data_IF_516623508528
#
_entry.id   IF_516623508528
#
_cell.length_a   1.000
_cell.length_b   1.000
_cell.length_c   1.000
_cell.angle_alpha   90.00
_cell.angle_beta   90.00
_cell.angle_gamma   90.00
#
_symmetry.space_group_name_H-M   'P 1'
#
loop_
_entity.id
_entity.type
_entity.pdbx_description
1 polymer ?
2 non-polymer ?
3 non-polymer ?
4 water ?
#
# COMPACT_ATOMS: atom_id res chain seq x y z
N UNK A 4 -21.07 -7.40 22.17
CA UNK A 4 -19.68 -6.89 21.84
C UNK A 4 -19.69 -6.11 20.52
N UNK A 5 -19.51 -4.77 20.54
CA UNK A 5 -19.74 -3.94 19.36
C UNK A 5 -18.69 -4.20 18.27
N UNK A 6 -19.06 -3.98 17.01
CA UNK A 6 -18.12 -4.08 15.88
C UNK A 6 -17.28 -2.81 15.86
N UNK A 7 -15.97 -2.94 15.56
CA UNK A 7 -15.12 -1.76 15.60
C UNK A 7 -15.37 -0.83 14.42
N UNK A 8 -15.10 0.45 14.67
CA UNK A 8 -15.16 1.55 13.67
C UNK A 8 -13.74 1.84 13.16
N UNK A 9 -12.74 1.43 13.93
CA UNK A 9 -11.30 1.67 13.63
C UNK A 9 -10.48 0.50 14.18
N UNK A 10 -9.41 0.15 13.47
CA UNK A 10 -8.44 -0.88 13.92
C UNK A 10 -7.07 -0.26 13.78
N UNK A 11 -6.10 -0.85 14.45
CA UNK A 11 -4.70 -0.48 14.20
C UNK A 11 -4.03 -1.65 13.51
N UNK A 12 -3.15 -1.29 12.60
CA UNK A 12 -2.43 -2.23 11.71
C UNK A 12 -0.95 -1.91 11.88
N UNK A 13 -0.18 -2.93 12.18
CA UNK A 13 1.29 -2.91 12.16
C UNK A 13 1.76 -3.44 10.80
N UNK A 14 2.67 -2.69 10.18
CA UNK A 14 3.37 -3.10 8.95
C UNK A 14 4.84 -3.20 9.31
N UNK A 15 5.48 -4.33 9.07
CA UNK A 15 6.95 -4.43 9.21
C UNK A 15 7.59 -4.86 7.92
N UNK A 16 8.72 -4.30 7.58
CA UNK A 16 9.52 -4.79 6.43
C UNK A 16 10.94 -4.97 6.93
N UNK A 17 11.51 -6.11 6.62
CA UNK A 17 12.91 -6.39 7.00
C UNK A 17 13.55 -7.28 5.95
N UNK A 18 14.62 -6.79 5.39
CA UNK A 18 15.53 -7.61 4.57
C UNK A 18 16.52 -8.22 5.57
N UNK A 19 16.43 -9.53 5.73
CA UNK A 19 17.14 -10.26 6.79
C UNK A 19 18.56 -10.61 6.36
N UNK A 20 18.94 -10.34 5.12
CA UNK A 20 20.30 -10.60 4.67
C UNK A 20 20.71 -12.06 4.77
N UNK A 21 19.74 -12.95 4.61
CA UNK A 21 19.95 -14.42 4.57
C UNK A 21 20.62 -14.87 5.87
N UNK A 22 20.33 -14.20 7.00
CA UNK A 22 20.83 -14.60 8.33
C UNK A 22 19.64 -14.82 9.23
N UNK A 23 19.72 -15.76 10.17
CA UNK A 23 18.68 -15.91 11.17
C UNK A 23 18.63 -14.66 12.06
N UNK A 24 17.45 -14.39 12.61
CA UNK A 24 17.27 -13.22 13.45
C UNK A 24 17.93 -13.46 14.79
N UNK A 25 18.14 -12.38 15.56
CA UNK A 25 18.62 -12.53 16.92
C UNK A 25 17.47 -13.05 17.80
N UNK A 26 17.78 -13.38 19.05
CA UNK A 26 16.77 -14.06 19.92
C UNK A 26 15.63 -13.10 20.30
N UNK A 27 15.87 -11.80 20.34
CA UNK A 27 14.81 -10.84 20.69
C UNK A 27 14.60 -9.84 19.53
N UNK A 28 13.36 -9.73 19.05
CA UNK A 28 13.02 -8.77 17.96
C UNK A 28 11.80 -7.95 18.40
N UNK A 29 11.42 -7.97 19.67
CA UNK A 29 10.25 -7.25 20.18
C UNK A 29 10.25 -5.74 19.89
N UNK A 30 11.43 -5.12 19.81
CA UNK A 30 11.56 -3.67 19.51
C UNK A 30 10.87 -3.35 18.18
N UNK A 31 10.93 -4.27 17.23
CA UNK A 31 10.31 -4.09 15.91
C UNK A 31 8.80 -3.90 16.10
N UNK A 32 8.16 -4.82 16.79
CA UNK A 32 6.69 -4.84 16.93
C UNK A 32 6.23 -3.76 17.91
N UNK A 33 7.12 -3.26 18.76
CA UNK A 33 6.80 -2.10 19.63
C UNK A 33 7.07 -0.76 18.95
N UNK A 34 7.54 -0.69 17.71
CA UNK A 34 7.84 0.60 17.04
C UNK A 34 8.81 1.44 17.89
N UNK A 35 9.91 0.81 18.33
CA UNK A 35 10.99 1.45 19.12
C UNK A 35 12.25 1.56 18.27
N UNK A 36 12.96 2.69 18.39
CA UNK A 36 14.25 2.88 17.77
C UNK A 36 14.31 4.31 17.33
N UNK A 37 14.51 4.53 16.04
CA UNK A 37 14.65 5.87 15.44
C UNK A 37 13.39 6.21 14.66
N UNK A 38 13.15 7.50 14.46
CA UNK A 38 12.07 7.99 13.62
C UNK A 38 10.90 8.36 14.46
N UNK A 39 9.70 8.12 13.92
CA UNK A 39 8.42 8.40 14.59
C UNK A 39 8.00 7.13 15.33
N UNK A 40 8.27 7.10 16.65
CA UNK A 40 8.17 5.90 17.47
C UNK A 40 6.91 5.95 18.32
N UNK A 41 6.56 4.78 18.78
CA UNK A 41 5.33 4.54 19.56
C UNK A 41 5.59 4.84 21.04
N UNK A 42 4.61 5.45 21.69
CA UNK A 42 4.71 5.81 23.12
C UNK A 42 4.80 4.53 23.97
N UNK A 43 5.69 4.58 24.97
CA UNK A 43 5.86 3.44 25.93
C UNK A 43 4.54 3.03 26.57
N UNK A 44 3.64 3.97 26.76
CA UNK A 44 2.37 3.67 27.47
C UNK A 44 1.46 2.76 26.65
N UNK A 45 1.76 2.55 25.36
CA UNK A 45 0.99 1.67 24.46
C UNK A 45 1.60 0.28 24.37
N UNK A 46 2.71 -0.01 25.03
CA UNK A 46 3.48 -1.24 24.73
C UNK A 46 2.64 -2.51 24.88
N UNK A 47 1.72 -2.56 25.83
CA UNK A 47 0.95 -3.80 26.06
C UNK A 47 -0.29 -3.87 25.20
N UNK A 48 -0.64 -2.80 24.49
CA UNK A 48 -1.88 -2.73 23.70
C UNK A 48 -1.58 -3.42 22.38
N UNK A 49 -2.23 -4.53 22.05
CA UNK A 49 -1.94 -5.21 20.81
C UNK A 49 -2.53 -4.40 19.66
N UNK A 50 -1.83 -4.42 18.53
CA UNK A 50 -2.45 -4.03 17.26
C UNK A 50 -3.48 -5.09 16.88
N UNK A 51 -4.44 -4.71 16.05
CA UNK A 51 -5.50 -5.64 15.58
C UNK A 51 -4.91 -6.63 14.60
N UNK A 52 -4.05 -6.13 13.71
CA UNK A 52 -3.46 -6.93 12.61
C UNK A 52 -1.98 -6.58 12.56
N UNK A 53 -1.13 -7.60 12.43
CA UNK A 53 0.32 -7.46 12.18
C UNK A 53 0.62 -8.06 10.82
N UNK A 54 1.25 -7.28 9.94
CA UNK A 54 1.63 -7.72 8.60
C UNK A 54 3.12 -7.60 8.53
N UNK A 55 3.80 -8.73 8.31
CA UNK A 55 5.28 -8.82 8.39
C UNK A 55 5.84 -9.23 7.05
N UNK A 56 6.57 -8.32 6.38
CA UNK A 56 7.18 -8.57 5.08
C UNK A 56 8.65 -8.79 5.33
N UNK A 57 9.18 -9.90 4.86
CA UNK A 57 10.65 -10.13 4.85
C UNK A 57 11.17 -10.34 3.44
N UNK A 58 12.43 -10.03 3.29
CA UNK A 58 13.20 -10.26 2.04
C UNK A 58 14.48 -10.96 2.48
N UNK A 59 15.07 -11.73 1.58
CA UNK A 59 16.30 -12.49 1.91
C UNK A 59 16.05 -13.25 3.20
N UNK A 60 14.88 -13.86 3.34
CA UNK A 60 14.45 -14.59 4.55
C UNK A 60 14.96 -16.03 4.44
N UNK A 61 15.87 -16.45 5.34
CA UNK A 61 16.43 -17.81 5.26
C UNK A 61 15.66 -18.87 6.03
N UNK A 62 14.60 -18.47 6.69
CA UNK A 62 13.85 -19.36 7.61
C UNK A 62 12.77 -20.10 6.82
N UNK A 63 12.35 -21.22 7.36
CA UNK A 63 11.13 -21.86 6.89
C UNK A 63 9.93 -21.02 7.37
N UNK A 64 8.77 -21.22 6.78
CA UNK A 64 7.53 -20.59 7.24
C UNK A 64 7.29 -20.99 8.69
N UNK A 65 7.48 -22.28 9.02
CA UNK A 65 7.22 -22.73 10.40
C UNK A 65 8.15 -22.00 11.37
N UNK A 66 9.43 -21.95 11.06
CA UNK A 66 10.42 -21.33 11.95
C UNK A 66 10.08 -19.85 12.18
N UNK A 67 9.76 -19.13 11.12
CA UNK A 67 9.45 -17.70 11.28
C UNK A 67 8.14 -17.48 12.03
N UNK A 68 7.09 -18.25 11.70
CA UNK A 68 5.82 -18.14 12.42
C UNK A 68 6.01 -18.35 13.93
N UNK A 69 6.81 -19.36 14.28
CA UNK A 69 7.22 -19.66 15.68
C UNK A 69 7.67 -18.35 16.34
N UNK A 70 8.69 -17.73 15.74
CA UNK A 70 9.38 -16.54 16.28
C UNK A 70 8.40 -15.40 16.38
N UNK A 71 7.62 -15.19 15.34
CA UNK A 71 6.69 -14.05 15.33
C UNK A 71 5.64 -14.23 16.43
N UNK A 72 4.98 -15.38 16.47
CA UNK A 72 3.91 -15.58 17.45
C UNK A 72 4.44 -15.47 18.90
N UNK A 73 5.63 -16.03 19.16
CA UNK A 73 6.33 -15.95 20.47
C UNK A 73 6.52 -14.48 20.84
N UNK A 74 7.11 -13.71 19.92
CA UNK A 74 7.43 -12.27 20.13
C UNK A 74 6.15 -11.52 20.51
N UNK A 75 5.06 -11.72 19.78
CA UNK A 75 3.79 -11.00 20.03
C UNK A 75 3.21 -11.49 21.36
N UNK A 76 3.27 -12.78 21.62
CA UNK A 76 2.69 -13.30 22.90
C UNK A 76 3.46 -12.70 24.08
N UNK A 77 4.78 -12.58 23.96
CA UNK A 77 5.61 -11.99 25.02
C UNK A 77 5.21 -10.53 25.23
N UNK A 78 4.99 -9.77 24.16
CA UNK A 78 4.63 -8.33 24.27
C UNK A 78 3.23 -8.16 24.85
N UNK A 79 2.26 -8.92 24.36
CA UNK A 79 0.82 -8.58 24.50
C UNK A 79 0.08 -9.57 25.41
N UNK A 80 0.68 -10.74 25.63
CA UNK A 80 0.06 -11.90 26.32
C UNK A 80 -1.10 -12.45 25.49
N UNK A 81 -1.15 -12.08 24.21
CA UNK A 81 -2.19 -12.58 23.27
C UNK A 81 -1.55 -13.58 22.32
N UNK A 82 -2.26 -14.68 22.08
CA UNK A 82 -1.89 -15.69 21.07
C UNK A 82 -2.56 -15.34 19.75
N UNK A 83 -1.78 -14.82 18.81
CA UNK A 83 -2.33 -14.33 17.54
C UNK A 83 -2.66 -15.51 16.64
N UNK A 84 -3.68 -15.33 15.82
CA UNK A 84 -4.08 -16.31 14.79
C UNK A 84 -3.40 -15.98 13.48
N UNK A 85 -2.97 -16.99 12.76
CA UNK A 85 -2.38 -16.83 11.43
C UNK A 85 -3.49 -16.66 10.40
N UNK A 86 -3.56 -15.51 9.75
CA UNK A 86 -4.53 -15.23 8.67
C UNK A 86 -4.01 -15.82 7.37
N UNK A 87 -2.75 -15.55 7.05
CA UNK A 87 -2.16 -15.98 5.80
C UNK A 87 -0.66 -15.90 5.89
N UNK A 88 -0.02 -16.75 5.13
CA UNK A 88 1.44 -16.72 4.93
C UNK A 88 1.71 -17.09 3.49
N UNK A 89 2.57 -16.37 2.83
CA UNK A 89 2.90 -16.69 1.43
C UNK A 89 4.35 -16.32 1.16
N UNK A 90 5.08 -17.19 0.51
CA UNK A 90 6.51 -17.02 0.23
C UNK A 90 6.76 -17.20 -1.26
N UNK A 91 7.56 -16.34 -1.85
CA UNK A 91 8.14 -16.50 -3.20
C UNK A 91 9.64 -16.42 -2.99
N UNK A 92 10.31 -17.51 -3.27
CA UNK A 92 11.76 -17.59 -3.06
C UNK A 92 12.06 -17.22 -1.62
N UNK A 93 12.73 -16.10 -1.39
CA UNK A 93 13.06 -15.64 -0.04
C UNK A 93 12.32 -14.35 0.33
N UNK A 94 11.20 -14.09 -0.35
CA UNK A 94 10.30 -12.95 -0.09
C UNK A 94 9.06 -13.50 0.58
N UNK A 95 8.66 -13.00 1.72
CA UNK A 95 7.59 -13.62 2.50
C UNK A 95 6.69 -12.54 3.10
N UNK A 96 5.44 -12.90 3.21
CA UNK A 96 4.46 -12.05 3.92
C UNK A 96 3.73 -12.94 4.92
N UNK A 97 3.59 -12.45 6.16
CA UNK A 97 2.80 -13.10 7.24
C UNK A 97 1.76 -12.12 7.70
N UNK A 98 0.51 -12.55 7.80
CA UNK A 98 -0.55 -11.74 8.42
C UNK A 98 -1.06 -12.47 9.66
N UNK A 99 -1.02 -11.79 10.80
CA UNK A 99 -1.49 -12.27 12.10
C UNK A 99 -2.57 -11.33 12.60
N UNK A 100 -3.59 -11.88 13.26
CA UNK A 100 -4.66 -11.02 13.81
C UNK A 100 -5.06 -11.50 15.18
N UNK A 101 -5.57 -10.58 16.00
CA UNK A 101 -6.20 -10.91 17.30
C UNK A 101 -7.17 -12.06 17.09
N UNK A 102 -7.27 -13.01 18.05
CA UNK A 102 -8.28 -14.08 17.92
C UNK A 102 -9.72 -13.58 17.82
N UNK A 103 -10.04 -12.46 18.44
CA UNK A 103 -11.41 -11.91 18.42
C UNK A 103 -11.80 -11.51 16.99
N UNK A 104 -10.85 -11.39 16.06
CA UNK A 104 -11.11 -10.97 14.66
C UNK A 104 -11.32 -12.14 13.72
N UNK A 105 -11.18 -13.36 14.25
CA UNK A 105 -11.13 -14.54 13.35
C UNK A 105 -12.42 -14.64 12.51
N UNK A 106 -13.57 -14.30 13.09
CA UNK A 106 -14.89 -14.38 12.43
C UNK A 106 -15.27 -13.02 11.81
N UNK A 107 -14.33 -12.05 11.80
CA UNK A 107 -14.50 -10.76 11.05
C UNK A 107 -13.70 -10.81 9.75
N UNK A 108 -12.80 -11.78 9.62
CA UNK A 108 -11.88 -11.86 8.46
C UNK A 108 -12.37 -12.93 7.52
N UNK A 109 -12.48 -12.61 6.23
CA UNK A 109 -12.92 -13.60 5.23
C UNK A 109 -12.31 -13.27 3.88
N UNK A 110 -12.58 -14.06 2.86
CA UNK A 110 -12.12 -13.78 1.47
C UNK A 110 -10.63 -13.56 1.49
N UNK A 111 -9.89 -14.47 2.09
CA UNK A 111 -8.42 -14.34 2.17
C UNK A 111 -7.86 -14.78 0.83
N UNK A 112 -7.03 -13.93 0.21
CA UNK A 112 -6.34 -14.22 -1.07
C UNK A 112 -4.84 -14.02 -0.88
N UNK A 113 -4.04 -14.82 -1.60
CA UNK A 113 -2.57 -14.65 -1.65
C UNK A 113 -2.17 -14.74 -3.08
N UNK A 114 -1.10 -14.07 -3.45
CA UNK A 114 -0.52 -14.20 -4.79
C UNK A 114 0.92 -13.68 -4.78
N UNK A 115 1.61 -13.94 -5.86
CA UNK A 115 2.97 -13.45 -6.04
C UNK A 115 3.14 -13.03 -7.49
N UNK A 116 4.13 -12.19 -7.71
CA UNK A 116 4.58 -11.80 -9.05
C UNK A 116 6.09 -11.93 -9.06
N UNK A 117 6.61 -12.60 -10.07
CA UNK A 117 8.03 -12.70 -10.35
C UNK A 117 8.40 -11.62 -11.34
N UNK A 118 9.38 -10.77 -11.02
CA UNK A 118 9.69 -9.67 -11.95
C UNK A 118 10.85 -10.08 -12.87
N UNK A 119 11.08 -9.31 -13.93
CA UNK A 119 12.28 -9.54 -14.78
C UNK A 119 12.05 -10.60 -15.85
N UNK A 120 13.08 -10.86 -16.66
CA UNK A 120 13.09 -11.86 -17.78
C UNK A 120 14.49 -12.46 -17.81
N UNK A 121 14.59 -13.80 -17.88
CA UNK A 121 15.85 -14.58 -18.07
C UNK A 121 16.85 -14.25 -16.95
N UNK A 122 17.95 -13.54 -17.28
CA UNK A 122 18.96 -12.96 -16.33
C UNK A 122 18.31 -12.45 -15.04
N UNK A 123 17.24 -11.66 -15.19
CA UNK A 123 16.62 -10.81 -14.12
C UNK A 123 15.38 -11.51 -13.54
N UNK A 124 15.03 -12.71 -14.00
CA UNK A 124 13.98 -13.54 -13.33
C UNK A 124 14.68 -14.56 -12.43
N UNK A 125 14.34 -14.56 -11.13
CA UNK A 125 14.68 -15.70 -10.27
C UNK A 125 14.90 -15.30 -8.83
N UNK A 126 14.96 -14.00 -8.52
CA UNK A 126 14.91 -13.71 -7.06
C UNK A 126 14.08 -12.50 -6.62
N UNK A 127 13.75 -11.58 -7.54
CA UNK A 127 13.01 -10.33 -7.22
C UNK A 127 11.52 -10.53 -7.56
N UNK A 128 10.67 -9.79 -6.86
CA UNK A 128 9.24 -9.83 -7.12
C UNK A 128 8.49 -9.44 -5.90
N UNK A 129 7.28 -9.92 -5.78
CA UNK A 129 6.41 -9.47 -4.68
C UNK A 129 5.50 -10.58 -4.27
N UNK A 130 5.12 -10.56 -3.00
CA UNK A 130 4.02 -11.38 -2.49
C UNK A 130 2.94 -10.45 -1.96
N UNK A 131 1.72 -10.96 -1.88
CA UNK A 131 0.65 -10.18 -1.32
C UNK A 131 -0.45 -10.98 -0.72
N UNK A 132 -1.19 -10.30 0.13
CA UNK A 132 -2.33 -10.89 0.85
C UNK A 132 -3.46 -9.87 0.75
N UNK A 133 -4.68 -10.34 0.55
CA UNK A 133 -5.88 -9.52 0.79
C UNK A 133 -6.95 -10.27 1.56
N UNK A 134 -7.82 -9.49 2.19
CA UNK A 134 -8.99 -10.08 2.87
C UNK A 134 -9.95 -8.95 3.14
N UNK A 135 -11.15 -9.37 3.51
CA UNK A 135 -12.18 -8.47 4.04
C UNK A 135 -12.10 -8.51 5.55
N UNK A 136 -12.20 -7.36 6.17
CA UNK A 136 -12.36 -7.20 7.61
C UNK A 136 -13.74 -6.56 7.77
N UNK A 137 -14.73 -7.34 8.19
CA UNK A 137 -16.14 -6.88 8.15
C UNK A 137 -16.41 -6.27 6.75
N UNK A 138 -16.79 -4.99 6.68
CA UNK A 138 -17.20 -4.41 5.38
C UNK A 138 -16.05 -3.72 4.65
N UNK A 139 -14.82 -3.89 5.13
CA UNK A 139 -13.65 -3.14 4.64
C UNK A 139 -12.68 -4.11 3.97
N UNK A 140 -12.24 -3.78 2.78
CA UNK A 140 -11.25 -4.61 2.05
C UNK A 140 -9.84 -4.07 2.36
N UNK A 141 -8.91 -4.99 2.60
CA UNK A 141 -7.52 -4.65 2.98
C UNK A 141 -6.59 -5.44 2.07
N UNK A 142 -5.63 -4.77 1.49
CA UNK A 142 -4.58 -5.39 0.68
C UNK A 142 -3.21 -5.06 1.18
N UNK A 143 -2.27 -6.00 1.03
CA UNK A 143 -0.91 -5.87 1.55
C UNK A 143 0.03 -6.42 0.52
N UNK A 144 1.05 -5.65 0.21
CA UNK A 144 2.05 -6.06 -0.81
C UNK A 144 3.44 -5.91 -0.21
N UNK A 145 4.23 -6.98 -0.27
CA UNK A 145 5.64 -6.98 0.11
C UNK A 145 6.43 -7.20 -1.15
N UNK A 146 7.20 -6.23 -1.58
CA UNK A 146 8.02 -6.36 -2.81
C UNK A 146 9.48 -6.16 -2.50
N UNK A 147 10.30 -6.93 -3.17
CA UNK A 147 11.77 -6.84 -3.20
C UNK A 147 12.09 -6.44 -4.62
N UNK A 148 12.38 -5.16 -4.85
CA UNK A 148 12.62 -4.66 -6.21
C UNK A 148 14.12 -4.76 -6.56
N UNK A 149 14.41 -4.48 -7.82
CA UNK A 149 15.76 -4.62 -8.38
C UNK A 149 16.71 -3.74 -7.56
N UNK A 150 17.92 -4.25 -7.31
CA UNK A 150 18.95 -3.52 -6.54
C UNK A 150 19.81 -2.66 -7.46
N UNK A 151 20.58 -1.77 -6.85
CA UNK A 151 21.63 -1.04 -7.58
C UNK A 151 21.23 0.38 -7.75
N UNK A 152 22.12 1.32 -7.41
CA UNK A 152 21.83 2.74 -7.53
C UNK A 152 21.45 3.16 -8.97
N UNK A 153 21.97 2.43 -9.96
CA UNK A 153 21.85 2.78 -11.41
C UNK A 153 20.50 2.34 -11.97
N UNK A 154 19.72 1.55 -11.22
CA UNK A 154 18.55 0.83 -11.76
C UNK A 154 17.20 1.38 -11.28
N UNK A 155 17.10 2.67 -11.09
CA UNK A 155 15.79 3.20 -10.61
C UNK A 155 14.66 2.93 -11.64
N UNK A 156 14.95 3.00 -12.93
CA UNK A 156 13.91 2.80 -13.97
C UNK A 156 13.47 1.33 -13.96
N UNK A 157 14.37 0.38 -13.69
CA UNK A 157 14.02 -1.06 -13.53
C UNK A 157 13.08 -1.21 -12.34
N UNK A 158 13.36 -0.54 -11.23
CA UNK A 158 12.49 -0.62 -10.05
C UNK A 158 11.09 -0.11 -10.43
N UNK A 159 11.04 0.99 -11.16
CA UNK A 159 9.73 1.58 -11.56
C UNK A 159 8.98 0.56 -12.44
N UNK A 160 9.70 -0.12 -13.32
CA UNK A 160 9.11 -1.17 -14.17
C UNK A 160 8.63 -2.34 -13.29
N UNK A 161 9.43 -2.71 -12.29
CA UNK A 161 9.05 -3.83 -11.37
C UNK A 161 7.73 -3.45 -10.68
N UNK A 162 7.62 -2.19 -10.22
CA UNK A 162 6.38 -1.69 -9.59
C UNK A 162 5.18 -1.86 -10.52
N UNK A 163 5.31 -1.46 -11.79
CA UNK A 163 4.15 -1.52 -12.72
C UNK A 163 3.80 -3.00 -12.97
N UNK A 164 4.80 -3.85 -13.16
CA UNK A 164 4.50 -5.31 -13.33
C UNK A 164 3.77 -5.87 -12.12
N UNK A 165 4.20 -5.54 -10.90
CA UNK A 165 3.56 -6.04 -9.69
C UNK A 165 2.10 -5.54 -9.63
N UNK A 166 1.94 -4.24 -9.84
CA UNK A 166 0.64 -3.51 -9.85
C UNK A 166 -0.31 -4.22 -10.82
N UNK A 167 0.19 -4.57 -12.00
CA UNK A 167 -0.65 -5.13 -13.09
C UNK A 167 -1.04 -6.59 -12.79
N UNK A 168 -0.10 -7.39 -12.30
CA UNK A 168 -0.23 -8.87 -12.38
C UNK A 168 -0.55 -9.51 -11.03
N UNK A 169 -0.47 -8.78 -9.92
CA UNK A 169 -0.77 -9.39 -8.63
C UNK A 169 -2.28 -9.52 -8.55
N UNK A 170 -2.76 -10.74 -8.37
CA UNK A 170 -4.20 -11.07 -8.44
C UNK A 170 -4.76 -11.18 -7.03
N UNK A 171 -5.13 -10.05 -6.44
CA UNK A 171 -5.69 -10.03 -5.08
C UNK A 171 -7.05 -9.42 -5.15
N UNK A 172 -7.84 -9.60 -4.09
CA UNK A 172 -9.13 -8.94 -3.94
C UNK A 172 -10.19 -9.55 -4.84
N UNK A 173 -11.24 -8.79 -5.08
CA UNK A 173 -12.50 -9.28 -5.70
C UNK A 173 -12.29 -9.40 -7.21
N UNK A 174 -12.21 -10.64 -7.70
CA UNK A 174 -11.97 -10.89 -9.15
C UNK A 174 -13.10 -10.30 -10.01
N UNK A 175 -14.27 -10.00 -9.50
CA UNK A 175 -15.38 -9.36 -10.25
C UNK A 175 -14.99 -7.93 -10.62
N UNK A 176 -14.00 -7.36 -9.93
CA UNK A 176 -13.53 -5.98 -10.22
C UNK A 176 -12.57 -6.02 -11.39
N UNK A 177 -12.99 -6.61 -12.49
CA UNK A 177 -12.09 -7.02 -13.59
C UNK A 177 -11.37 -5.85 -14.21
N UNK A 178 -11.91 -4.61 -14.35
CA UNK A 178 -11.14 -3.52 -14.92
C UNK A 178 -10.04 -2.97 -14.00
N UNK A 179 -10.05 -3.36 -12.73
CA UNK A 179 -9.27 -2.65 -11.69
C UNK A 179 -8.09 -3.48 -11.27
N UNK A 180 -6.95 -2.82 -11.15
CA UNK A 180 -5.73 -3.43 -10.56
C UNK A 180 -5.75 -3.26 -9.04
N UNK A 181 -4.70 -3.77 -8.37
CA UNK A 181 -4.71 -3.71 -6.89
C UNK A 181 -4.76 -2.27 -6.37
N UNK A 182 -4.39 -1.26 -7.16
CA UNK A 182 -4.40 0.14 -6.68
C UNK A 182 -5.82 0.68 -6.57
N UNK A 183 -6.84 -0.06 -6.98
CA UNK A 183 -8.26 0.32 -6.83
C UNK A 183 -9.11 -0.72 -6.10
N UNK A 184 -8.58 -1.89 -5.76
CA UNK A 184 -9.46 -2.99 -5.28
C UNK A 184 -9.75 -2.87 -3.78
N UNK A 185 -8.98 -2.08 -3.02
CA UNK A 185 -9.03 -2.12 -1.55
C UNK A 185 -9.36 -0.78 -0.92
N UNK A 186 -10.11 -0.83 0.16
CA UNK A 186 -10.38 0.35 0.98
C UNK A 186 -9.02 0.91 1.43
N UNK A 187 -8.13 0.02 1.84
CA UNK A 187 -6.79 0.39 2.31
C UNK A 187 -5.81 -0.58 1.66
N UNK A 188 -4.79 -0.05 1.00
CA UNK A 188 -3.72 -0.85 0.38
C UNK A 188 -2.40 -0.42 0.98
N UNK A 189 -1.64 -1.34 1.54
CA UNK A 189 -0.31 -1.04 2.08
C UNK A 189 0.69 -1.73 1.20
N UNK A 190 1.71 -1.00 0.75
CA UNK A 190 2.77 -1.54 -0.11
C UNK A 190 4.09 -1.22 0.55
N UNK A 191 4.89 -2.24 0.80
CA UNK A 191 6.11 -2.12 1.60
C UNK A 191 7.11 -3.10 1.05
N UNK A 192 8.32 -3.00 1.55
CA UNK A 192 9.36 -3.95 1.18
C UNK A 192 10.71 -3.30 1.11
N UNK A 193 11.66 -4.09 0.61
CA UNK A 193 12.96 -3.57 0.16
C UNK A 193 12.74 -3.07 -1.26
N UNK A 194 12.29 -1.83 -1.34
CA UNK A 194 12.03 -1.18 -2.63
C UNK A 194 13.32 -0.80 -3.30
N UNK A 195 14.42 -0.72 -2.58
CA UNK A 195 15.77 -0.63 -3.14
C UNK A 195 16.10 0.69 -3.82
N UNK A 196 15.27 1.71 -3.63
CA UNK A 196 15.66 3.05 -4.09
C UNK A 196 16.79 3.62 -3.22
N UNK A 197 17.70 4.35 -3.86
CA UNK A 197 18.94 4.80 -3.21
C UNK A 197 18.97 6.32 -3.10
N UNK A 198 19.92 6.77 -2.27
CA UNK A 198 20.27 8.21 -2.21
C UNK A 198 21.27 8.44 -3.34
N UNK A 199 20.86 9.21 -4.35
CA UNK A 199 21.64 9.40 -5.60
C UNK A 199 22.55 10.62 -5.42
N UNK A 200 23.70 10.40 -4.78
CA UNK A 200 24.76 11.41 -4.59
C UNK A 200 26.00 10.73 -5.12
N UNK A 201 27.06 11.51 -5.46
CA UNK A 201 28.28 10.90 -6.00
C UNK A 201 28.92 9.98 -4.95
N UNK A 202 29.56 8.89 -5.41
CA UNK A 202 30.11 7.84 -4.51
C UNK A 202 31.25 8.43 -3.67
N UNK A 203 31.92 9.48 -4.15
CA UNK A 203 33.01 10.16 -3.43
C UNK A 203 32.46 11.10 -2.34
N UNK A 204 31.13 11.27 -2.26
CA UNK A 204 30.47 11.92 -1.11
C UNK A 204 30.13 10.92 0.03
N UNK A 205 30.55 9.66 -0.04
CA UNK A 205 30.15 8.64 0.95
C UNK A 205 30.45 9.13 2.36
N UNK A 206 31.64 9.65 2.63
CA UNK A 206 31.97 9.97 4.02
C UNK A 206 31.18 11.20 4.45
N UNK A 207 30.93 12.13 3.52
CA UNK A 207 30.07 13.31 3.80
C UNK A 207 28.67 12.84 4.18
N UNK A 208 28.15 11.86 3.46
CA UNK A 208 26.79 11.34 3.79
C UNK A 208 26.78 10.74 5.20
N UNK A 209 27.80 9.93 5.50
CA UNK A 209 27.96 9.31 6.83
C UNK A 209 27.96 10.36 7.93
N UNK A 210 28.70 11.46 7.75
CA UNK A 210 28.78 12.50 8.81
C UNK A 210 27.42 13.20 8.92
N UNK A 211 26.68 13.39 7.80
CA UNK A 211 25.29 13.94 7.89
C UNK A 211 24.40 13.01 8.73
N UNK A 212 24.51 11.70 8.49
CA UNK A 212 23.70 10.74 9.26
C UNK A 212 24.07 10.81 10.76
N UNK A 213 25.34 10.91 11.07
CA UNK A 213 25.78 11.01 12.49
C UNK A 213 25.23 12.28 13.15
N UNK A 214 25.02 13.35 12.40
CA UNK A 214 24.45 14.61 12.91
C UNK A 214 22.93 14.57 12.87
N UNK A 215 22.34 13.43 12.45
CA UNK A 215 20.86 13.35 12.25
C UNK A 215 20.34 14.47 11.34
N UNK A 216 21.09 14.81 10.30
CA UNK A 216 20.71 15.84 9.33
C UNK A 216 20.37 15.12 8.06
N UNK A 217 19.10 14.79 7.90
CA UNK A 217 18.67 13.92 6.76
C UNK A 217 18.20 14.75 5.57
N UNK A 218 18.00 16.06 5.68
CA UNK A 218 17.31 16.84 4.62
C UNK A 218 18.05 16.76 3.28
N UNK A 219 19.36 17.00 3.25
CA UNK A 219 20.13 16.99 1.98
C UNK A 219 20.29 15.56 1.47
N UNK A 220 20.02 14.54 2.31
CA UNK A 220 20.00 13.16 1.77
C UNK A 220 18.62 12.84 1.16
N UNK A 221 17.54 13.13 1.90
CA UNK A 221 16.18 12.83 1.41
C UNK A 221 15.91 13.58 0.10
N UNK A 222 16.47 14.78 -0.10
CA UNK A 222 16.24 15.51 -1.36
C UNK A 222 16.86 14.76 -2.54
N UNK A 223 17.70 13.74 -2.31
CA UNK A 223 18.28 12.90 -3.39
C UNK A 223 17.76 11.46 -3.31
N UNK A 224 16.80 11.18 -2.44
CA UNK A 224 16.22 9.82 -2.37
C UNK A 224 15.45 9.54 -3.64
N UNK A 225 15.81 8.44 -4.33
CA UNK A 225 15.21 8.19 -5.64
C UNK A 225 13.73 7.92 -5.55
N UNK A 226 13.22 7.33 -4.49
CA UNK A 226 11.78 7.05 -4.40
C UNK A 226 11.05 8.41 -4.28
N UNK A 227 11.46 9.28 -3.38
CA UNK A 227 10.81 10.61 -3.25
C UNK A 227 10.88 11.36 -4.61
N UNK A 228 12.02 11.36 -5.30
CA UNK A 228 12.17 12.16 -6.54
C UNK A 228 11.34 11.51 -7.62
N UNK A 229 11.40 10.18 -7.77
CA UNK A 229 10.58 9.51 -8.79
C UNK A 229 9.06 9.73 -8.56
N UNK A 230 8.64 9.68 -7.30
CA UNK A 230 7.23 9.93 -6.93
C UNK A 230 6.85 11.38 -7.27
N UNK A 231 7.73 12.34 -7.01
CA UNK A 231 7.42 13.78 -7.28
C UNK A 231 7.30 13.99 -8.79
N UNK A 232 8.03 13.21 -9.60
CA UNK A 232 7.95 13.29 -11.06
C UNK A 232 6.88 12.34 -11.60
N UNK A 233 6.07 11.73 -10.74
CA UNK A 233 4.95 10.85 -11.15
C UNK A 233 5.44 9.67 -12.00
N UNK A 234 6.61 9.12 -11.67
CA UNK A 234 7.17 7.97 -12.41
C UNK A 234 6.78 6.66 -11.75
N UNK A 235 6.32 6.69 -10.50
CA UNK A 235 6.08 5.48 -9.69
C UNK A 235 5.22 5.83 -8.48
N UNK A 236 4.45 4.88 -8.00
CA UNK A 236 3.66 5.02 -6.78
C UNK A 236 2.73 6.25 -6.87
N UNK A 237 2.16 6.50 -8.04
CA UNK A 237 1.21 7.62 -8.16
C UNK A 237 0.02 7.38 -7.23
N UNK A 238 -0.35 8.41 -6.49
CA UNK A 238 -1.52 8.43 -5.59
C UNK A 238 -1.35 7.63 -4.32
N UNK A 239 -0.10 7.25 -4.01
CA UNK A 239 0.28 6.64 -2.72
C UNK A 239 0.67 7.75 -1.73
N UNK A 240 0.90 7.36 -0.47
CA UNK A 240 1.40 8.26 0.59
C UNK A 240 2.50 7.52 1.35
N UNK A 241 3.50 8.28 1.75
CA UNK A 241 4.53 7.83 2.72
C UNK A 241 4.58 8.86 3.85
N UNK A 242 4.72 8.40 5.09
CA UNK A 242 5.01 9.26 6.26
C UNK A 242 6.41 9.88 6.06
N UNK A 243 6.61 11.08 6.58
CA UNK A 243 7.94 11.70 6.55
C UNK A 243 8.96 10.78 7.20
N UNK A 244 10.11 10.65 6.58
CA UNK A 244 11.20 9.84 7.10
C UNK A 244 12.03 10.66 8.07
N UNK A 245 12.17 10.17 9.30
CA UNK A 245 12.92 10.87 10.37
C UNK A 245 13.88 9.91 11.04
N UNK A 246 14.24 8.82 10.38
CA UNK A 246 15.19 7.80 10.86
C UNK A 246 16.34 7.72 9.87
N UNK A 247 17.47 7.23 10.34
CA UNK A 247 18.68 7.10 9.51
C UNK A 247 18.43 6.08 8.41
N UNK A 248 19.16 6.21 7.30
CA UNK A 248 19.13 5.19 6.27
C UNK A 248 19.28 3.79 6.85
N UNK A 249 18.51 2.81 6.30
CA UNK A 249 18.42 1.47 6.90
C UNK A 249 19.33 0.47 6.23
N UNK A 250 20.15 0.93 5.29
CA UNK A 250 21.06 0.10 4.46
C UNK A 250 22.24 1.01 4.11
N UNK A 251 23.45 0.50 3.90
CA UNK A 251 23.93 -0.84 4.14
C UNK A 251 24.84 -0.88 5.38
N UNK A 252 24.48 -1.65 6.40
CA UNK A 252 25.24 -1.68 7.67
C UNK A 252 26.20 -2.86 7.67
N UNK A 253 27.33 -2.68 8.36
CA UNK A 253 28.11 -3.84 8.84
C UNK A 253 27.24 -4.63 9.81
N UNK A 254 27.23 -5.95 9.71
CA UNK A 254 26.46 -6.81 10.63
C UNK A 254 27.04 -6.75 12.04
N UNK A 255 26.17 -6.93 13.03
CA UNK A 255 26.46 -7.14 14.47
C UNK A 255 26.75 -5.80 15.16
N UNK A 256 26.72 -4.68 14.46
CA UNK A 256 26.71 -3.33 15.09
C UNK A 256 25.71 -2.50 14.30
N UNK A 257 25.37 -1.27 14.72
CA UNK A 257 24.80 -0.27 13.76
C UNK A 257 25.72 0.93 13.67
N UNK A 258 26.98 0.75 14.06
CA UNK A 258 27.93 1.89 14.17
C UNK A 258 28.55 2.22 12.83
N UNK A 259 28.44 1.31 11.85
CA UNK A 259 29.20 1.42 10.60
C UNK A 259 28.30 1.13 9.40
N UNK A 260 28.27 2.06 8.47
CA UNK A 260 27.78 1.83 7.11
C UNK A 260 28.89 1.21 6.26
N UNK A 261 28.59 0.12 5.59
CA UNK A 261 29.51 -0.61 4.69
C UNK A 261 29.15 -0.27 3.26
N UNK A 262 29.74 0.76 2.67
CA UNK A 262 29.32 1.27 1.36
C UNK A 262 30.27 0.97 0.19
N UNK A 263 31.52 0.61 0.51
CA UNK A 263 32.61 0.47 -0.50
C UNK A 263 32.32 -0.72 -1.42
N UNK A 264 32.80 -0.63 -2.66
CA UNK A 264 32.61 -1.71 -3.66
C UNK A 264 33.51 -2.88 -3.26
N UNK A 265 32.97 -4.07 -3.37
CA UNK A 265 33.59 -5.35 -2.96
C UNK A 265 33.21 -6.41 -4.01
N UNK A 266 34.01 -7.49 -4.14
CA UNK A 266 33.59 -8.57 -5.06
C UNK A 266 32.16 -9.03 -4.72
N UNK A 267 31.85 -9.15 -3.43
CA UNK A 267 30.55 -9.62 -2.93
C UNK A 267 29.41 -8.68 -3.39
N UNK A 268 29.71 -7.42 -3.72
CA UNK A 268 28.64 -6.48 -4.21
C UNK A 268 28.64 -6.35 -5.73
N UNK A 269 29.37 -7.22 -6.45
CA UNK A 269 29.54 -7.01 -7.88
C UNK A 269 30.29 -5.72 -8.19
N UNK A 270 31.19 -5.32 -7.30
CA UNK A 270 31.97 -4.09 -7.44
C UNK A 270 31.05 -2.89 -7.57
N UNK A 271 29.97 -2.90 -6.79
CA UNK A 271 29.02 -1.76 -6.69
C UNK A 271 29.15 -1.09 -5.33
N UNK A 272 29.05 0.24 -5.33
CA UNK A 272 28.92 1.02 -4.10
C UNK A 272 27.48 0.92 -3.63
N UNK A 273 27.36 0.86 -2.32
CA UNK A 273 26.05 0.88 -1.63
C UNK A 273 26.04 2.08 -0.68
N UNK A 274 25.93 3.29 -1.21
CA UNK A 274 25.85 4.47 -0.33
C UNK A 274 24.64 4.27 0.56
N UNK A 275 24.70 4.77 1.81
CA UNK A 275 23.59 4.70 2.74
C UNK A 275 22.30 5.18 2.10
N UNK A 276 21.27 4.35 2.23
CA UNK A 276 20.01 4.55 1.53
C UNK A 276 18.81 4.10 2.36
N UNK A 277 17.67 4.69 2.05
CA UNK A 277 16.39 4.25 2.63
C UNK A 277 15.77 3.21 1.70
N UNK A 278 16.37 2.01 1.70
CA UNK A 278 15.83 0.93 0.81
C UNK A 278 14.47 0.43 1.27
N UNK A 279 14.15 0.52 2.55
CA UNK A 279 13.12 -0.27 3.24
C UNK A 279 11.96 0.65 3.60
N UNK A 280 10.79 0.49 2.99
CA UNK A 280 9.80 1.57 2.98
C UNK A 280 8.41 1.00 3.18
N UNK A 281 7.51 1.85 3.64
CA UNK A 281 6.09 1.54 3.78
C UNK A 281 5.30 2.69 3.17
N UNK A 282 4.47 2.39 2.20
CA UNK A 282 3.55 3.34 1.56
C UNK A 282 2.14 2.81 1.62
N UNK A 283 1.15 3.69 1.48
CA UNK A 283 -0.24 3.22 1.47
C UNK A 283 -1.09 4.06 0.53
N UNK A 284 -2.24 3.53 0.21
CA UNK A 284 -3.24 4.20 -0.60
C UNK A 284 -4.59 3.77 -0.07
N UNK A 285 -5.40 4.71 0.34
CA UNK A 285 -6.74 4.43 0.87
C UNK A 285 -7.74 5.17 0.00
N UNK A 286 -8.94 4.63 -0.09
CA UNK A 286 -10.03 5.29 -0.82
C UNK A 286 -10.24 6.68 -0.24
N UNK A 287 -10.74 7.60 -1.07
CA UNK A 287 -10.96 8.98 -0.64
C UNK A 287 -11.86 9.08 0.59
N UNK A 288 -11.46 9.93 1.53
CA UNK A 288 -12.23 10.31 2.75
C UNK A 288 -12.45 9.11 3.65
N UNK A 289 -11.57 8.11 3.57
CA UNK A 289 -11.55 7.05 4.61
C UNK A 289 -10.46 7.42 5.59
N UNK A 290 -10.73 7.28 6.86
CA UNK A 290 -9.75 7.56 7.92
C UNK A 290 -8.55 6.63 7.79
N UNK A 291 -7.38 7.22 7.72
CA UNK A 291 -6.11 6.45 7.81
C UNK A 291 -5.07 7.41 8.35
N UNK A 292 -4.44 7.08 9.45
CA UNK A 292 -3.44 7.96 10.10
C UNK A 292 -2.25 7.11 10.47
N UNK A 293 -1.09 7.49 9.95
CA UNK A 293 0.19 6.86 10.35
C UNK A 293 0.54 7.29 11.76
N UNK A 294 0.68 6.31 12.66
CA UNK A 294 0.98 6.52 14.10
C UNK A 294 2.48 6.36 14.35
N UNK A 295 3.19 5.63 13.49
CA UNK A 295 4.64 5.36 13.69
C UNK A 295 5.27 5.05 12.33
N UNK A 296 6.52 5.42 12.18
CA UNK A 296 7.30 5.09 10.98
C UNK A 296 8.75 5.25 11.36
N UNK A 297 9.42 4.13 11.48
CA UNK A 297 10.80 4.21 11.99
C UNK A 297 11.59 2.97 11.75
N UNK A 298 12.75 2.88 12.36
CA UNK A 298 13.61 1.69 12.22
C UNK A 298 14.09 1.28 13.59
N UNK A 299 14.37 0.00 13.75
CA UNK A 299 14.93 -0.46 15.02
C UNK A 299 16.43 -0.16 15.01
N UNK A 300 16.95 -0.07 16.23
CA UNK A 300 18.39 0.17 16.48
C UNK A 300 19.10 -1.05 17.06
N UNK A 301 18.38 -2.08 17.51
CA UNK A 301 18.95 -3.17 18.34
C UNK A 301 18.87 -4.51 17.64
N UNK A 302 18.49 -4.58 16.35
CA UNK A 302 18.41 -5.86 15.58
C UNK A 302 19.46 -5.71 14.49
N UNK A 303 20.56 -6.46 14.62
CA UNK A 303 21.82 -6.19 13.88
C UNK A 303 22.32 -7.41 13.10
N UNK A 304 21.50 -8.45 12.92
CA UNK A 304 21.95 -9.67 12.21
C UNK A 304 22.06 -9.43 10.71
N UNK A 305 21.33 -8.45 10.17
CA UNK A 305 21.30 -8.14 8.74
C UNK A 305 22.09 -6.88 8.43
N UNK A 306 22.38 -6.69 7.15
CA UNK A 306 22.94 -5.42 6.64
C UNK A 306 21.83 -4.38 6.46
N UNK A 307 20.57 -4.76 6.69
CA UNK A 307 19.43 -3.80 6.78
C UNK A 307 18.90 -3.81 8.19
N UNK A 308 18.44 -2.66 8.67
CA UNK A 308 17.59 -2.57 9.87
C UNK A 308 16.13 -2.77 9.50
N UNK A 309 15.37 -3.45 10.37
CA UNK A 309 13.92 -3.51 10.24
C UNK A 309 13.29 -2.13 10.24
N UNK A 310 12.19 -2.00 9.52
CA UNK A 310 11.36 -0.80 9.48
C UNK A 310 9.99 -1.20 9.97
N UNK A 311 9.35 -0.33 10.72
CA UNK A 311 7.98 -0.45 11.21
C UNK A 311 7.19 0.75 10.81
N UNK A 312 5.92 0.53 10.60
CA UNK A 312 4.91 1.60 10.47
C UNK A 312 3.63 1.09 11.09
N UNK A 313 2.91 1.97 11.75
CA UNK A 313 1.59 1.60 12.27
C UNK A 313 0.58 2.62 11.84
N UNK A 314 -0.65 2.14 11.72
CA UNK A 314 -1.76 2.92 11.20
C UNK A 314 -3.01 2.69 12.01
N UNK A 315 -3.78 3.76 12.15
CA UNK A 315 -5.19 3.70 12.60
C UNK A 315 -6.05 3.81 11.34
N UNK A 316 -6.84 2.76 11.04
CA UNK A 316 -7.57 2.62 9.77
C UNK A 316 -9.07 2.48 10.04
N UNK A 317 -9.86 3.30 9.37
CA UNK A 317 -11.31 3.22 9.45
C UNK A 317 -11.82 1.93 8.85
N UNK A 318 -12.79 1.30 9.53
CA UNK A 318 -13.47 0.07 9.05
C UNK A 318 -14.96 0.24 9.28
N UNK A 319 -15.69 -0.52 8.50
CA UNK A 319 -17.16 -0.49 8.51
C UNK A 319 -17.67 -1.88 8.84
N UNK A 320 -18.92 -1.93 9.31
CA UNK A 320 -19.61 -3.18 9.73
C UNK A 320 -20.09 -3.93 8.50
N UNK A 321 -20.41 -5.22 8.67
CA UNK A 321 -21.09 -6.04 7.64
C UNK A 321 -22.60 -5.75 7.74
N UNK A 322 -23.07 -4.70 7.06
CA UNK A 322 -24.43 -4.14 7.20
C UNK A 322 -25.51 -5.09 6.66
N UNK A 323 -26.55 -5.28 7.47
CA UNK A 323 -27.82 -5.97 7.09
C UNK A 323 -28.98 -4.98 7.27
N UNK A 324 -29.90 -4.91 6.31
CA UNK A 324 -31.22 -4.26 6.49
C UNK A 324 -32.33 -5.30 6.19
N UNK A 325 -33.57 -4.84 6.38
CA UNK A 325 -34.81 -5.59 6.05
C UNK A 325 -34.78 -5.91 4.56
N UNK A 326 -34.20 -5.00 3.76
CA UNK A 326 -34.09 -5.10 2.27
C UNK A 326 -32.73 -5.72 1.93
N UNK A 327 -31.73 -4.93 1.53
CA UNK A 327 -30.41 -5.47 1.16
C UNK A 327 -29.68 -6.00 2.40
N UNK A 328 -28.74 -6.98 2.27
CA UNK A 328 -28.49 -7.73 1.02
C UNK A 328 -29.56 -8.70 0.49
N UNK A 329 -29.53 -8.90 -0.83
CA UNK A 329 -30.42 -9.80 -1.59
C UNK A 329 -31.51 -9.12 -2.37
N UNK A 330 -31.57 -7.79 -2.26
CA UNK A 330 -32.56 -6.92 -2.95
C UNK A 330 -32.08 -5.47 -2.86
N UNK A 331 -32.71 -4.57 -3.64
CA UNK A 331 -32.39 -3.11 -3.60
C UNK A 331 -33.21 -2.46 -2.47
N UNK A 332 -32.91 -1.20 -2.16
CA UNK A 332 -33.68 -0.37 -1.20
C UNK A 332 -34.14 0.87 -1.98
N UNK A 333 -35.34 0.81 -2.55
CA UNK A 333 -35.90 1.84 -3.47
C UNK A 333 -35.70 3.24 -2.87
N UNK A 334 -35.53 3.36 -1.55
CA UNK A 334 -35.36 4.68 -0.88
C UNK A 334 -33.97 5.26 -1.20
N UNK A 335 -33.10 4.48 -1.84
CA UNK A 335 -31.72 4.88 -2.18
C UNK A 335 -31.50 5.07 -3.67
N UNK A 336 -30.74 6.09 -4.07
CA UNK A 336 -30.28 6.23 -5.47
C UNK A 336 -29.03 7.12 -5.57
N UNK A 337 -28.24 6.86 -6.61
CA UNK A 337 -27.07 7.69 -6.95
C UNK A 337 -27.22 8.18 -8.39
N UNK A 338 -27.25 9.49 -8.56
CA UNK A 338 -27.35 10.14 -9.88
C UNK A 338 -26.05 10.90 -10.15
N UNK A 339 -25.59 10.80 -11.39
CA UNK A 339 -24.43 11.55 -11.97
C UNK A 339 -24.95 12.56 -13.00
N UNK A 340 -24.71 13.85 -12.76
CA UNK A 340 -25.09 14.98 -13.64
C UNK A 340 -23.84 15.52 -14.32
N UNK A 341 -23.95 15.95 -15.59
CA UNK A 341 -22.98 16.86 -16.24
C UNK A 341 -21.59 16.19 -16.11
N UNK A 342 -21.51 14.89 -16.33
CA UNK A 342 -20.21 14.18 -16.17
C UNK A 342 -19.45 14.15 -17.50
N UNK A 343 -18.14 14.30 -17.39
CA UNK A 343 -17.28 14.05 -18.57
C UNK A 343 -15.94 13.51 -18.13
N UNK A 344 -15.40 12.68 -19.01
CA UNK A 344 -14.04 12.12 -18.85
C UNK A 344 -13.17 12.93 -19.79
N UNK A 345 -11.97 13.26 -19.34
CA UNK A 345 -10.92 13.85 -20.19
C UNK A 345 -9.83 12.78 -20.31
N UNK A 346 -9.49 12.34 -21.51
CA UNK A 346 -8.53 11.22 -21.67
C UNK A 346 -7.31 11.70 -22.44
N UNK A 347 -6.14 11.19 -22.07
CA UNK A 347 -4.87 11.54 -22.76
C UNK A 347 -4.71 10.74 -24.07
N UNK A 348 -5.56 9.77 -24.33
CA UNK A 348 -5.50 8.88 -25.53
C UNK A 348 -5.58 9.64 -26.86
N UNK A 349 -4.89 9.08 -27.85
CA UNK A 349 -4.90 9.57 -29.25
C UNK A 349 -6.03 8.88 -30.01
N UNK A 350 -6.61 7.82 -29.44
CA UNK A 350 -7.57 6.90 -30.14
C UNK A 350 -8.90 7.63 -30.35
N UNK A 351 -9.75 7.11 -31.24
CA UNK A 351 -11.06 7.73 -31.56
C UNK A 351 -12.20 6.68 -31.55
N UNK A 352 -12.11 5.66 -30.69
CA UNK A 352 -13.25 4.74 -30.38
C UNK A 352 -14.33 5.52 -29.61
N UNK A 353 -15.56 5.02 -29.57
CA UNK A 353 -16.53 5.46 -28.57
C UNK A 353 -16.12 4.83 -27.22
N UNK A 354 -16.53 5.47 -26.14
CA UNK A 354 -16.31 4.97 -24.77
C UNK A 354 -17.61 4.85 -24.00
N UNK A 355 -17.64 3.91 -23.06
CA UNK A 355 -18.72 3.73 -22.07
C UNK A 355 -18.10 3.58 -20.70
N UNK A 356 -18.91 3.79 -19.67
CA UNK A 356 -18.45 3.64 -18.26
C UNK A 356 -18.94 2.33 -17.67
N UNK A 357 -18.18 1.82 -16.71
CA UNK A 357 -18.70 0.80 -15.76
C UNK A 357 -18.58 1.36 -14.36
N UNK A 358 -19.65 1.20 -13.57
CA UNK A 358 -19.71 1.60 -12.16
C UNK A 358 -19.67 0.31 -11.35
N UNK A 359 -18.67 0.15 -10.50
CA UNK A 359 -18.54 -1.04 -9.65
C UNK A 359 -18.57 -0.62 -8.18
N UNK A 360 -19.34 -1.30 -7.37
CA UNK A 360 -19.33 -1.03 -5.92
C UNK A 360 -20.02 -2.15 -5.19
N UNK A 361 -19.53 -2.46 -4.00
CA UNK A 361 -20.15 -3.40 -3.03
C UNK A 361 -21.58 -2.95 -2.67
N UNK A 362 -21.89 -1.66 -2.83
CA UNK A 362 -23.26 -1.15 -2.52
C UNK A 362 -24.23 -1.47 -3.68
N UNK A 363 -23.77 -2.01 -4.82
CA UNK A 363 -24.63 -2.44 -5.94
C UNK A 363 -24.69 -3.96 -6.02
N UNK A 364 -25.79 -4.50 -6.55
CA UNK A 364 -25.94 -5.97 -6.66
C UNK A 364 -24.95 -6.48 -7.70
N UNK A 365 -24.72 -5.70 -8.73
CA UNK A 365 -23.69 -5.97 -9.74
C UNK A 365 -23.33 -4.68 -10.47
N UNK A 366 -22.25 -4.71 -11.22
CA UNK A 366 -21.72 -3.48 -11.84
C UNK A 366 -22.71 -2.99 -12.91
N UNK A 367 -22.61 -1.71 -13.21
CA UNK A 367 -23.57 -1.06 -14.15
C UNK A 367 -22.79 -0.47 -15.31
N UNK A 368 -23.25 -0.73 -16.52
CA UNK A 368 -22.60 -0.31 -17.79
C UNK A 368 -23.43 0.80 -18.43
N UNK A 369 -22.85 2.00 -18.58
CA UNK A 369 -23.52 3.18 -19.17
C UNK A 369 -23.66 2.98 -20.69
N UNK A 370 -24.45 3.87 -21.28
CA UNK A 370 -24.46 4.14 -22.74
C UNK A 370 -23.11 4.74 -23.11
N UNK A 371 -22.79 4.72 -24.40
CA UNK A 371 -21.62 5.46 -24.94
C UNK A 371 -21.77 6.95 -24.70
N UNK A 372 -20.67 7.61 -24.37
CA UNK A 372 -20.58 9.07 -24.28
C UNK A 372 -20.39 9.69 -25.64
N UNK A 373 -20.43 11.01 -25.69
CA UNK A 373 -20.24 11.83 -26.92
C UNK A 373 -18.82 12.41 -26.92
N UNK A 374 -17.98 11.97 -27.85
CA UNK A 374 -16.60 12.48 -28.02
C UNK A 374 -16.64 13.90 -28.55
N UNK A 375 -15.92 14.81 -27.90
CA UNK A 375 -15.57 16.14 -28.46
C UNK A 375 -14.06 16.27 -28.40
N UNK A 376 -13.50 17.19 -29.18
CA UNK A 376 -12.07 17.63 -29.12
C UNK A 376 -11.96 18.73 -28.05
N UNK A 377 -11.06 18.56 -27.07
CA UNK A 377 -10.67 19.61 -26.10
C UNK A 377 -9.74 20.65 -26.73
N UNK A 378 -9.73 21.88 -26.19
CA UNK A 378 -9.01 23.06 -26.75
C UNK A 378 -7.51 22.75 -26.91
N UNK A 379 -6.91 21.98 -25.99
CA UNK A 379 -5.44 21.74 -25.92
C UNK A 379 -5.12 20.32 -26.46
N UNK A 380 -5.93 19.78 -27.38
CA UNK A 380 -5.61 18.52 -28.11
C UNK A 380 -6.25 17.25 -27.54
N UNK A 381 -6.91 17.31 -26.36
CA UNK A 381 -7.32 16.12 -25.55
C UNK A 381 -8.59 15.46 -26.09
N UNK A 382 -8.93 14.26 -25.61
CA UNK A 382 -10.29 13.73 -25.87
C UNK A 382 -11.19 14.02 -24.66
N UNK A 383 -12.36 14.61 -24.90
CA UNK A 383 -13.40 14.84 -23.87
C UNK A 383 -14.55 13.96 -24.24
N UNK A 384 -14.93 13.08 -23.32
CA UNK A 384 -16.08 12.19 -23.50
C UNK A 384 -17.20 12.72 -22.60
N UNK A 385 -18.29 13.17 -23.21
CA UNK A 385 -19.43 13.77 -22.48
C UNK A 385 -20.48 12.71 -22.22
N UNK A 386 -20.98 12.61 -20.99
CA UNK A 386 -22.07 11.68 -20.65
C UNK A 386 -23.40 12.39 -20.42
N UNK A 387 -23.35 13.70 -20.26
CA UNK A 387 -24.52 14.57 -20.01
C UNK A 387 -25.27 14.13 -18.77
N UNK A 388 -26.57 13.88 -18.95
CA UNK A 388 -27.55 13.46 -17.92
C UNK A 388 -28.02 12.08 -18.35
N UNK A 389 -27.20 11.40 -19.15
CA UNK A 389 -27.49 10.10 -19.80
C UNK A 389 -27.13 8.94 -18.86
N UNK A 390 -26.33 9.16 -17.80
CA UNK A 390 -25.76 8.03 -16.99
C UNK A 390 -26.88 7.30 -16.24
N UNK A 391 -26.80 5.95 -16.09
CA UNK A 391 -27.86 5.17 -15.44
C UNK A 391 -27.97 5.53 -13.94
N UNK A 392 -29.18 5.72 -13.43
CA UNK A 392 -29.41 5.94 -11.97
C UNK A 392 -28.99 4.67 -11.23
N UNK A 393 -28.07 4.75 -10.24
CA UNK A 393 -27.56 3.53 -9.56
C UNK A 393 -28.44 3.26 -8.34
N UNK A 394 -28.75 1.98 -8.15
CA UNK A 394 -29.73 1.49 -7.14
C UNK A 394 -28.97 0.73 -6.07
N UNK A 395 -28.62 1.39 -4.95
CA UNK A 395 -27.90 0.69 -3.89
C UNK A 395 -28.81 -0.31 -3.17
N UNK A 396 -28.15 -1.31 -2.60
CA UNK A 396 -28.79 -2.47 -1.92
C UNK A 396 -29.34 -2.02 -0.57
N UNK A 397 -28.80 -0.95 -0.03
CA UNK A 397 -29.15 -0.44 1.33
C UNK A 397 -29.21 1.08 1.23
N UNK A 398 -30.21 1.73 1.80
CA UNK A 398 -30.45 3.18 1.63
C UNK A 398 -30.06 3.93 2.90
N UNK A 399 -29.82 3.21 4.00
CA UNK A 399 -29.48 3.81 5.30
C UNK A 399 -28.25 4.69 5.06
N UNK A 400 -28.29 5.98 5.44
CA UNK A 400 -27.15 6.89 5.23
C UNK A 400 -25.94 6.46 6.04
N UNK A 401 -26.11 5.83 7.18
CA UNK A 401 -24.97 5.32 8.00
C UNK A 401 -24.13 4.30 7.19
N UNK A 402 -24.78 3.64 6.26
CA UNK A 402 -24.08 2.67 5.37
C UNK A 402 -23.64 3.43 4.14
N UNK A 403 -24.59 4.10 3.47
CA UNK A 403 -24.32 4.53 2.07
C UNK A 403 -23.23 5.59 2.02
N UNK A 404 -23.18 6.52 2.98
CA UNK A 404 -22.23 7.63 2.93
C UNK A 404 -20.79 7.07 3.14
N UNK A 405 -20.65 5.85 3.63
CA UNK A 405 -19.34 5.19 3.81
C UNK A 405 -18.87 4.43 2.57
N UNK A 406 -19.65 4.43 1.49
CA UNK A 406 -19.34 3.60 0.31
C UNK A 406 -18.54 4.39 -0.71
N UNK A 407 -18.10 3.69 -1.75
CA UNK A 407 -17.30 4.24 -2.84
C UNK A 407 -17.76 3.61 -4.14
N UNK A 408 -17.70 4.38 -5.22
CA UNK A 408 -18.00 3.90 -6.60
C UNK A 408 -16.70 3.91 -7.40
N UNK A 409 -16.27 2.73 -7.84
CA UNK A 409 -15.18 2.61 -8.81
C UNK A 409 -15.74 2.85 -10.20
N UNK A 410 -14.99 3.61 -10.99
CA UNK A 410 -15.37 3.95 -12.40
C UNK A 410 -14.28 3.48 -13.33
N UNK A 411 -14.67 2.74 -14.36
CA UNK A 411 -13.79 2.41 -15.49
C UNK A 411 -14.40 3.02 -16.74
N UNK A 412 -13.56 3.66 -17.54
CA UNK A 412 -13.97 4.11 -18.89
C UNK A 412 -13.36 3.12 -19.88
N UNK A 413 -14.22 2.50 -20.68
CA UNK A 413 -13.85 1.37 -21.56
C UNK A 413 -14.15 1.72 -23.01
N UNK A 414 -13.27 1.27 -23.89
CA UNK A 414 -13.45 1.35 -25.35
C UNK A 414 -14.61 0.44 -25.78
N UNK A 415 -15.57 0.97 -26.53
CA UNK A 415 -16.65 0.15 -27.16
C UNK A 415 -16.04 -0.87 -28.12
N UNK A 416 -14.93 -0.54 -28.78
CA UNK A 416 -14.30 -1.38 -29.83
C UNK A 416 -13.61 -2.58 -29.19
N UNK A 417 -12.93 -2.40 -28.07
CA UNK A 417 -12.04 -3.44 -27.50
C UNK A 417 -12.51 -3.93 -26.14
N UNK A 418 -13.41 -3.18 -25.47
CA UNK A 418 -13.86 -3.43 -24.08
C UNK A 418 -12.67 -3.38 -23.12
N UNK A 419 -11.67 -2.72 -23.52
CA UNK A 419 -10.50 -2.56 -22.63
C UNK A 419 -10.65 -1.24 -21.86
N UNK A 420 -10.23 -1.26 -20.54
CA UNK A 420 -10.25 -0.01 -19.73
C UNK A 420 -9.13 0.91 -20.18
N UNK A 421 -9.50 2.17 -20.38
CA UNK A 421 -8.55 3.26 -20.64
C UNK A 421 -8.27 4.08 -19.38
N UNK A 422 -9.05 3.87 -18.32
CA UNK A 422 -8.86 4.65 -17.10
C UNK A 422 -9.77 4.16 -15.99
N UNK A 423 -9.24 4.16 -14.79
CA UNK A 423 -9.92 3.71 -13.56
C UNK A 423 -9.77 4.77 -12.49
N UNK A 424 -10.83 4.99 -11.74
CA UNK A 424 -10.80 5.89 -10.59
C UNK A 424 -11.85 5.55 -9.59
N UNK A 425 -12.02 6.39 -8.58
CA UNK A 425 -12.86 6.09 -7.43
C UNK A 425 -13.49 7.37 -6.89
N UNK A 426 -14.77 7.32 -6.63
CA UNK A 426 -15.55 8.44 -6.07
C UNK A 426 -16.07 8.07 -4.69
N UNK A 427 -15.82 8.88 -3.67
CA UNK A 427 -16.40 8.65 -2.33
C UNK A 427 -17.88 9.12 -2.33
N UNK A 428 -18.72 8.42 -1.60
CA UNK A 428 -20.11 8.88 -1.30
C UNK A 428 -20.19 9.61 0.05
N UNK A 429 -19.03 9.93 0.65
CA UNK A 429 -18.98 10.69 1.92
C UNK A 429 -19.23 12.17 1.60
N UNK A 430 -20.46 12.51 1.23
CA UNK A 430 -20.83 13.84 0.70
C UNK A 430 -21.14 14.83 1.81
N UNK A 431 -21.03 16.10 1.50
CA UNK A 431 -21.36 17.23 2.41
C UNK A 431 -22.87 17.32 2.60
N UNK A 432 -23.65 16.72 1.73
CA UNK A 432 -25.12 16.83 1.68
C UNK A 432 -25.71 15.72 0.86
N UNK A 433 -26.97 15.38 1.12
CA UNK A 433 -27.76 14.45 0.29
C UNK A 433 -28.84 15.26 -0.43
N UNK A 434 -29.41 14.68 -1.48
CA UNK A 434 -30.48 15.33 -2.26
C UNK A 434 -29.99 16.70 -2.78
N UNK A 435 -28.68 16.83 -3.04
CA UNK A 435 -28.02 18.12 -3.38
C UNK A 435 -26.99 17.83 -4.48
N UNK A 436 -26.99 18.58 -5.58
CA UNK A 436 -25.97 18.38 -6.65
C UNK A 436 -24.63 18.84 -6.11
N UNK A 437 -23.63 17.96 -6.15
CA UNK A 437 -22.32 18.32 -5.58
C UNK A 437 -21.24 17.91 -6.55
N UNK A 438 -20.13 18.66 -6.63
CA UNK A 438 -19.06 18.30 -7.54
C UNK A 438 -18.41 16.98 -7.10
N UNK A 439 -18.05 16.17 -8.08
CA UNK A 439 -17.20 14.97 -7.87
C UNK A 439 -16.02 15.01 -8.85
N UNK A 440 -14.99 14.25 -8.51
CA UNK A 440 -13.74 14.28 -9.28
C UNK A 440 -12.97 13.01 -8.90
N UNK A 441 -12.37 12.38 -9.90
CA UNK A 441 -11.22 11.46 -9.66
C UNK A 441 -10.25 11.57 -10.82
N UNK A 442 -8.95 11.41 -10.54
CA UNK A 442 -8.02 11.12 -11.61
C UNK A 442 -8.35 9.72 -12.14
N UNK A 443 -7.98 9.48 -13.38
CA UNK A 443 -8.08 8.14 -14.01
C UNK A 443 -6.68 7.64 -14.28
N UNK A 444 -6.43 6.38 -13.95
CA UNK A 444 -5.15 5.73 -14.22
C UNK A 444 -5.43 4.46 -14.98
N UNK A 445 -4.39 3.96 -15.63
CA UNK A 445 -4.38 2.62 -16.24
C UNK A 445 -2.97 2.08 -16.09
N UNK A 446 -2.85 0.84 -15.63
CA UNK A 446 -1.56 0.26 -15.21
C UNK A 446 -0.89 1.21 -14.24
N UNK A 447 -1.68 1.92 -13.44
CA UNK A 447 -1.18 2.81 -12.38
C UNK A 447 -0.56 4.12 -12.88
N UNK A 448 -0.62 4.41 -14.19
CA UNK A 448 -0.18 5.68 -14.77
C UNK A 448 -1.39 6.55 -15.09
N UNK A 449 -1.21 7.85 -14.98
CA UNK A 449 -2.30 8.83 -15.25
C UNK A 449 -2.73 8.79 -16.73
N UNK A 450 -4.01 8.61 -16.97
CA UNK A 450 -4.55 8.55 -18.35
C UNK A 450 -5.63 9.60 -18.56
N UNK A 451 -6.03 10.29 -17.51
CA UNK A 451 -7.16 11.22 -17.65
C UNK A 451 -7.79 11.63 -16.35
N UNK A 452 -8.98 12.14 -16.46
CA UNK A 452 -9.78 12.64 -15.31
C UNK A 452 -11.26 12.39 -15.55
N UNK A 453 -12.00 12.24 -14.47
CA UNK A 453 -13.47 12.12 -14.55
C UNK A 453 -14.05 13.12 -13.58
N UNK A 454 -14.96 13.95 -14.05
CA UNK A 454 -15.54 14.98 -13.14
C UNK A 454 -16.98 15.24 -13.56
N UNK A 455 -17.73 15.78 -12.62
CA UNK A 455 -19.13 16.07 -12.88
C UNK A 455 -19.80 16.37 -11.58
N UNK A 456 -21.07 16.02 -11.49
CA UNK A 456 -21.76 16.24 -10.22
C UNK A 456 -22.47 14.95 -9.82
N UNK A 457 -22.74 14.80 -8.52
CA UNK A 457 -23.47 13.66 -7.98
C UNK A 457 -24.67 14.21 -7.21
N UNK A 458 -25.71 13.36 -7.10
CA UNK A 458 -26.92 13.63 -6.27
C UNK A 458 -27.23 12.30 -5.59
N UNK A 459 -27.06 12.20 -4.28
CA UNK A 459 -27.24 10.97 -3.48
C UNK A 459 -28.52 11.09 -2.67
N UNK A 460 -29.42 10.13 -2.86
CA UNK A 460 -30.66 9.94 -2.06
C UNK A 460 -30.43 8.80 -1.06
N UNK A 461 -30.61 9.08 0.23
CA UNK A 461 -30.56 8.05 1.28
C UNK A 461 -31.97 8.00 1.87
N UNK A 462 -32.21 7.08 2.79
CA UNK A 462 -33.50 6.96 3.52
C UNK A 462 -33.72 8.17 4.44
N UNK A 463 -32.71 9.00 4.72
CA UNK A 463 -32.91 10.17 5.62
C UNK A 463 -33.06 11.47 4.81
X LIG B 1 6.54 12.67 3.05
X LIG B 1 4.53 14.21 1.80
X LIG B 1 6.53 16.58 5.93
X LIG B 1 0.24 13.31 0.71
X LIG B 1 1.46 13.12 1.35
X LIG B 1 2.28 12.43 0.47
X LIG B 1 1.58 12.21 -0.65
X LIG B 1 0.34 12.72 -0.55
X LIG B 1 3.74 11.97 0.72
X LIG B 1 4.05 10.88 0.37
X LIG B 1 4.75 12.84 1.33
X LIG B 1 6.15 12.45 1.58
X LIG B 1 6.25 14.03 3.49
X LIG B 1 4.84 14.33 3.29
X LIG B 1 7.27 14.96 4.02
X LIG B 1 8.39 14.58 4.11
X LIG B 1 6.87 16.39 4.45
X LIG B 1 7.83 17.14 5.37
X LIG C 1 -15.34 0.43 3.30
X LIG C 1 -15.18 0.13 4.76
X LIG C 1 -15.29 2.16 3.20
X LIG C 1 -17.08 0.28 2.95
X LIG D 1 -15.89 -1.06 -3.25
X LIG D 1 -17.40 -0.94 -3.15
X LIG D 1 -15.60 -2.45 -4.33
X LIG D 1 -15.44 0.12 -4.43
X LIG E 1 -8.09 7.95 -7.41
X LIG E 1 -8.27 6.45 -7.31
X LIG E 1 -6.62 8.35 -6.53
X LIG E 1 -9.26 8.64 -6.27
#
# INVERSE_FOLDING_TARGET
SMEQPEPDMITIFIGTWNMGNAPPPKKITSWFLSKGQGKTRDDSADYIPHDIYVIGTQEDPLSEKEWLEILKHSLQEITSVTFKTVAIHTLWNIRIVVLAKPEHENRISHICTDNVKTGIANTLGNKGAVGVSFMFNGTSLGFVNSHLTSGSEKKLRRNQNYMNILRFLALGDKKLSPFNITHRFTHLFWFGDLNYRVDLPTWEAETIIQKIKQQQYADLLSHDQLLTERREQKVFLHFEEEEITFAPTYRFERLTRDKYAYTKQKATGMKYNLPSWCDRVLWKSYPLVHVVCQSYGSTSDIMTSDHSPVFATFEAGVTSQFVSKNGPGTVDSQGQIEFLRCYATLKTKSQTKFYLEFHSSCLESFVKSQEGENEEGSEGELVVKFGETLPKLKPIISDPEYLLDQHILISIKSSDSDESYGEGCIALRLEATETQLPIYTPLTHHGELTGHFQGEIKLQTSQ
JMM C10 C13 C17 C01 C02 C03 O04 C05 C06 O07 N08 C09 N11 C12 C14 O15 C16 C18
DMS S O C1 C2
DMS S O C1 C2
DMS S O C1 C2
#
